data_IF_700625144162
#
_entry.id   IF_700625144162
#
_cell.length_a   1.000
_cell.length_b   1.000
_cell.length_c   1.000
_cell.angle_alpha   90.00
_cell.angle_beta   90.00
_cell.angle_gamma   90.00
#
_symmetry.space_group_name_H-M   'P 1'
#
loop_
_entity.id
_entity.type
_entity.pdbx_description
1 polymer ?
#
# COMPACT_ATOMS: atom_id res chain seq x y z
N UNK A 1 27.88 -1.13 14.31
CA UNK A 1 26.84 0.07 13.78
C UNK A 1 25.36 -0.40 13.91
N UNK A 2 24.63 -0.13 14.93
CA UNK A 2 22.98 -0.41 14.72
C UNK A 2 22.22 0.15 13.55
N UNK A 3 22.17 -0.38 12.63
CA UNK A 3 21.42 0.24 11.81
C UNK A 3 20.18 1.00 12.32
N UNK A 4 20.25 2.12 12.46
CA UNK A 4 19.08 2.58 12.64
C UNK A 4 17.82 3.20 11.04
N UNK A 5 17.68 2.32 10.10
CA UNK A 5 16.57 1.82 9.23
C UNK A 5 15.49 2.10 9.87
N UNK A 6 14.83 3.52 9.67
CA UNK A 6 13.82 3.29 10.16
C UNK A 6 12.50 1.83 9.51
N UNK A 7 12.36 1.23 10.06
CA UNK A 7 11.97 0.14 9.43
C UNK A 7 10.36 0.93 9.10
N UNK A 8 10.37 0.87 7.90
CA UNK A 8 8.76 1.49 7.49
C UNK A 8 8.04 0.77 7.05
N UNK A 9 7.18 0.98 8.17
CA UNK A 9 5.88 0.21 8.45
C UNK A 9 4.94 -0.63 7.32
N UNK A 10 4.78 -1.63 7.15
CA UNK A 10 3.72 -2.53 5.85
C UNK A 10 2.62 -1.42 5.82
N UNK A 11 1.70 -0.66 6.78
CA UNK A 11 0.86 0.28 6.05
C UNK A 11 1.06 1.56 5.80
N UNK A 12 2.50 2.01 5.87
CA UNK A 12 2.97 3.34 5.35
C UNK A 12 3.67 3.29 3.88
N UNK A 13 4.40 1.55 3.48
CA UNK A 13 4.77 1.15 2.07
C UNK A 13 3.23 0.81 1.59
N UNK A 14 2.25 1.15 2.14
CA UNK A 14 1.09 0.45 1.53
C UNK A 14 0.69 1.66 1.17
N UNK A 15 0.53 2.75 2.04
CA UNK A 15 0.06 4.07 1.56
C UNK A 15 0.72 5.11 0.53
N UNK A 16 2.13 4.48 0.47
CA UNK A 16 3.22 5.07 -0.56
C UNK A 16 2.47 4.54 -2.09
N UNK A 17 2.22 3.27 -1.90
CA UNK A 17 1.93 2.35 -3.16
C UNK A 17 0.60 2.99 -3.73
N UNK A 18 -0.48 3.71 -2.39
CA UNK A 18 -1.66 3.76 -3.44
C UNK A 18 -1.61 5.78 -3.57
N UNK A 19 -0.68 6.30 -3.09
CA UNK A 19 -0.25 7.54 -3.09
C UNK A 19 0.43 7.70 -4.85
N UNK A 20 0.87 6.29 -5.56
CA UNK A 20 1.82 6.10 -6.63
C UNK A 20 3.12 6.69 -6.56
N UNK A 21 3.93 6.85 -5.12
CA UNK A 21 5.11 7.14 -5.03
C UNK A 21 5.73 5.95 -4.47
N UNK A 22 5.34 4.39 -4.50
CA UNK A 22 6.48 3.67 -4.04
C UNK A 22 6.92 3.51 -5.43
N UNK A 23 8.46 3.06 -5.27
CA UNK A 23 9.15 2.12 -5.85
C UNK A 23 8.93 0.67 -6.37
N UNK A 24 9.22 -0.12 -7.46
CA UNK A 24 9.21 -1.22 -7.54
C UNK A 24 9.43 -2.05 -6.45
N UNK A 25 10.84 -1.38 -5.47
CA UNK A 25 10.80 -2.87 -4.63
C UNK A 25 10.37 -2.83 -3.38
N UNK A 26 9.63 -1.34 -2.80
CA UNK A 26 8.75 -1.26 -2.16
C UNK A 26 7.20 -1.91 -2.55
N UNK A 27 7.02 -2.15 -3.33
CA UNK A 27 5.68 -2.80 -4.21
C UNK A 27 6.06 -4.06 -3.81
N UNK A 28 7.20 -4.72 -4.11
CA UNK A 28 7.24 -5.96 -4.00
C UNK A 28 7.29 -6.29 -2.24
N UNK A 29 7.67 -5.40 -1.39
CA UNK A 29 7.98 -5.97 0.10
C UNK A 29 6.23 -5.81 0.36
N UNK A 30 5.65 -4.57 -0.09
CA UNK A 30 3.80 -4.58 -0.08
C UNK A 30 3.50 -6.24 0.06
N UNK A 31 3.70 -7.38 -1.14
CA UNK A 31 3.15 -7.88 -1.90
C UNK A 31 3.82 -9.16 -1.00
N UNK A 32 5.16 -8.92 -0.82
CA UNK A 32 5.69 -10.38 0.65
C UNK A 32 5.15 -10.52 1.90
N UNK A 33 5.01 -8.94 2.35
CA UNK A 33 4.13 -8.76 3.41
C UNK A 33 2.65 -9.72 3.69
N UNK A 34 2.27 -9.59 2.23
CA UNK A 34 0.62 -10.07 2.62
C UNK A 34 0.69 -11.42 2.90
N UNK A 35 1.20 -12.15 3.72
CA UNK A 35 1.87 -13.11 4.56
C UNK A 35 0.89 -13.44 5.71
N UNK A 36 0.92 -11.94 6.26
CA UNK A 36 -0.33 -11.51 7.26
C UNK A 36 -1.25 -11.36 6.81
N UNK A 37 -2.47 -12.10 7.72
CA UNK A 37 -3.48 -11.89 7.14
C UNK A 37 -4.40 -11.03 7.93
N UNK A 38 -3.80 -9.63 8.58
CA UNK A 38 -4.48 -8.44 8.86
C UNK A 38 -4.26 -7.60 8.17
N UNK A 39 -2.67 -7.87 7.69
CA UNK A 39 -2.31 -6.82 6.59
C UNK A 39 -2.33 -7.31 5.01
N UNK A 40 -2.89 -8.53 4.80
CA UNK A 40 -3.63 -9.07 3.62
C UNK A 40 -5.56 -8.34 3.40
N UNK A 41 -6.04 -8.55 4.68
CA UNK A 41 -7.14 -7.90 4.27
C UNK A 41 -7.34 -6.19 4.40
N UNK A 42 -6.64 -5.57 5.22
CA UNK A 42 -6.18 -3.87 5.06
C UNK A 42 -6.03 -3.65 3.47
N UNK A 43 -4.79 -4.76 2.72
CA UNK A 43 -4.67 -4.70 1.30
C UNK A 43 -5.97 -4.26 0.76
N UNK A 44 -6.46 -5.66 0.66
CA UNK A 44 -8.11 -5.86 -0.39
C UNK A 44 -8.88 -4.29 0.15
N UNK A 45 -9.02 -4.17 1.48
CA UNK A 45 -9.86 -2.82 1.59
C UNK A 45 -9.38 -1.54 0.88
N UNK A 46 -8.17 -1.33 0.74
CA UNK A 46 -7.96 -0.64 0.61
C UNK A 46 -7.92 -0.06 -0.95
N UNK A 47 -7.31 -1.22 -1.92
CA UNK A 47 -7.88 -1.37 -3.07
C UNK A 47 -8.54 -1.38 -3.45
N UNK A 48 -9.81 -1.67 -2.89
CA UNK A 48 -11.30 -1.43 -3.29
C UNK A 48 -11.49 -0.04 -3.22
N UNK A 49 -11.22 0.94 -2.01
CA UNK A 49 -11.71 1.93 -1.71
C UNK A 49 -10.96 3.12 -3.25
N UNK A 50 -9.82 2.57 -3.22
CA UNK A 50 -8.76 3.81 -4.59
C UNK A 50 -9.69 3.49 -6.14
N UNK A 51 -9.98 1.90 -6.00
CA UNK A 51 -10.80 1.79 -7.37
C UNK A 51 -12.28 2.74 -7.22
N UNK A 52 -13.27 2.51 -6.29
CA UNK A 52 -14.46 3.00 -5.99
C UNK A 52 -13.98 4.98 -5.58
N UNK A 53 -13.11 4.99 -5.60
CA UNK A 53 -12.48 6.94 -5.80
C UNK A 53 -12.25 6.92 -7.18
N UNK A 54 -11.09 6.40 -8.11
CA UNK A 54 -11.13 7.00 -9.53
C UNK A 54 -12.42 7.14 -10.14
N UNK A 55 -13.54 5.72 -9.77
CA UNK A 55 -14.34 5.51 -10.67
C UNK A 55 -14.99 6.85 -10.24
N UNK A 56 -15.48 7.26 -9.49
CA UNK A 56 -16.08 8.75 -8.97
C UNK A 56 -15.36 9.74 -9.44
N UNK A 57 -13.84 9.55 -9.06
CA UNK A 57 -13.68 10.88 -10.39
C UNK A 57 -14.11 10.39 -11.94
N UNK A 58 -13.93 9.40 -12.25
CA UNK A 58 -14.14 9.41 -13.76
C UNK A 58 -15.69 9.94 -14.08
N UNK A 59 -16.68 9.97 -13.55
CA UNK A 59 -18.10 9.34 -13.24
C UNK A 59 -18.37 11.25 -13.11
N UNK A 60 -17.52 11.83 -12.50
CA UNK A 60 -18.01 13.52 -11.77
C UNK A 60 -16.81 14.26 -12.62
N UNK A 61 -15.45 14.34 -12.98
CA UNK A 61 -14.86 14.86 -12.97
C UNK A 61 -14.33 15.15 -14.31
#
# INVERSE_FOLDING_TARGET
>A
MENNSIQTNNFELLGRVLDGNATIDERKDVLFNMTDALFEECFLVAMRAATLFNEKIEAYG
#
